data_IF_965045364032
#
_entry.id   IF_965045364032
#
_cell.length_a   1.000
_cell.length_b   1.000
_cell.length_c   1.000
_cell.angle_alpha   90.00
_cell.angle_beta   90.00
_cell.angle_gamma   90.00
#
_symmetry.space_group_name_H-M   'P 1'
#
loop_
_entity.id
_entity.type
_entity.pdbx_description
1 polymer ?
#
# COMPACT_ATOMS: atom_id res chain seq x y z
N UNK A 1 8.55 -3.37 -9.71
CA UNK A 1 8.46 -1.88 -9.47
C UNK A 1 8.59 -1.43 -7.90
N UNK A 2 10.26 -0.73 -8.17
CA UNK A 2 10.99 -0.88 -7.06
C UNK A 2 10.38 1.25 -6.48
N UNK A 3 9.72 1.78 -7.51
CA UNK A 3 9.48 3.12 -7.33
C UNK A 3 8.38 3.32 -5.98
N UNK A 4 7.64 2.24 -5.72
CA UNK A 4 6.73 2.17 -4.57
C UNK A 4 7.56 2.20 -3.44
N UNK A 5 8.84 0.96 -3.23
CA UNK A 5 9.78 0.71 -2.31
C UNK A 5 10.68 2.26 -2.25
N UNK A 6 11.07 2.76 -2.96
CA UNK A 6 11.77 4.03 -2.58
C UNK A 6 11.54 5.00 -1.61
N UNK A 7 10.05 5.53 -2.07
CA UNK A 7 9.30 6.64 -1.26
C UNK A 7 9.01 6.31 -0.08
N UNK A 8 8.37 5.10 -0.19
CA UNK A 8 7.46 5.24 0.93
C UNK A 8 8.33 3.60 1.39
N UNK A 9 9.17 3.47 1.63
CA UNK A 9 10.26 2.67 2.05
C UNK A 9 9.87 2.31 3.58
N UNK A 10 9.92 3.72 4.39
CA UNK A 10 10.46 4.01 5.37
C UNK A 10 9.01 3.74 6.25
N UNK A 11 7.97 3.52 5.39
CA UNK A 11 6.45 3.90 6.25
C UNK A 11 6.12 1.78 5.98
N UNK A 12 6.35 1.48 4.58
CA UNK A 12 6.12 -0.06 4.38
C UNK A 12 7.05 -0.43 5.18
N UNK A 13 8.29 -0.43 5.79
CA UNK A 13 8.91 -1.20 6.49
C UNK A 13 8.56 -1.36 7.65
N UNK A 14 8.20 -0.65 8.40
CA UNK A 14 7.40 -0.72 9.05
C UNK A 14 6.15 -1.04 9.79
N UNK A 15 5.64 -1.95 8.30
CA UNK A 15 4.44 -2.61 8.40
C UNK A 15 5.00 -4.40 8.22
N UNK A 16 3.71 -4.38 8.72
CA UNK A 16 3.85 -6.39 9.02
C UNK A 16 4.16 -6.73 7.29
N UNK A 17 4.86 -7.72 6.87
CA UNK A 17 5.10 -8.20 5.62
C UNK A 17 4.06 -8.62 4.70
N UNK A 18 3.12 -8.88 5.41
CA UNK A 18 1.71 -9.15 4.42
C UNK A 18 0.74 -8.28 4.38
N UNK A 19 1.06 -7.02 5.32
CA UNK A 19 0.09 -5.72 4.88
C UNK A 19 1.01 -4.90 3.84
N UNK A 20 2.12 -5.10 4.04
CA UNK A 20 3.21 -4.41 2.81
C UNK A 20 3.07 -5.03 1.56
N UNK A 21 2.67 -6.21 0.93
CA UNK A 21 2.13 -7.22 0.06
C UNK A 21 0.93 -6.23 -0.53
N UNK A 22 -0.20 -6.73 0.15
CA UNK A 22 -1.03 -6.08 0.05
C UNK A 22 -1.55 -4.72 -0.62
N UNK A 23 -0.70 -3.65 0.83
CA UNK A 23 -0.43 -2.43 0.22
C UNK A 23 -0.21 -1.97 -1.63
N UNK A 24 0.93 -2.67 -2.03
CA UNK A 24 1.52 -2.70 -2.82
C UNK A 24 0.63 -3.10 -3.94
N UNK A 25 -0.20 -4.21 -3.55
CA UNK A 25 -1.36 -4.80 -4.80
C UNK A 25 -2.76 -3.84 -4.75
N UNK A 26 -3.03 -2.81 -3.43
CA UNK A 26 -3.37 -2.00 -3.75
C UNK A 26 -3.30 -0.87 -4.61
N UNK A 27 -2.20 -0.29 -4.36
CA UNK A 27 -1.86 1.11 -4.79
C UNK A 27 -1.60 1.08 -6.60
N UNK A 28 -1.74 -0.63 -7.08
CA UNK A 28 -1.17 -0.54 -8.42
C UNK A 28 -2.37 -0.55 -9.16
N UNK A 29 -3.25 -0.91 -8.39
CA UNK A 29 -5.03 -0.95 -9.02
C UNK A 29 -5.56 0.62 -8.32
N UNK A 30 -5.08 1.12 -7.66
CA UNK A 30 -5.35 2.66 -7.86
C UNK A 30 -4.49 3.31 -8.47
N UNK A 31 -3.47 3.29 -9.19
CA UNK A 31 -2.96 4.16 -10.14
C UNK A 31 -3.37 3.49 -11.68
N UNK A 32 -3.89 2.27 -11.72
CA UNK A 32 -4.20 1.63 -13.11
C UNK A 32 -5.41 2.13 -13.28
N UNK A 33 -6.48 2.36 -12.24
CA UNK A 33 -8.06 2.41 -12.24
C UNK A 33 -8.08 4.40 -12.46
N UNK A 34 -7.49 4.47 -11.80
CA UNK A 34 -8.20 6.03 -11.00
C UNK A 34 -7.18 7.43 -11.30
N UNK A 35 -6.15 7.06 -12.15
CA UNK A 35 -5.23 7.59 -12.28
C UNK A 35 -5.25 8.60 -11.02
N UNK A 36 -4.56 7.99 -10.39
CA UNK A 36 -4.40 8.72 -8.76
C UNK A 36 -2.83 9.43 -8.92
N UNK A 37 -2.24 10.02 -8.61
CA UNK A 37 -1.33 10.66 -8.44
C UNK A 37 -0.51 9.00 -7.01
N UNK A 38 0.88 9.08 -7.49
CA UNK A 38 2.12 8.07 -6.59
C UNK A 38 1.76 7.82 -5.52
N UNK A 39 2.20 9.18 -4.48
CA UNK A 39 1.60 9.35 -3.19
C UNK A 39 0.39 9.27 -2.44
N UNK A 40 -0.55 9.57 -3.00
CA UNK A 40 -2.00 9.51 -3.03
C UNK A 40 -2.27 7.90 -2.95
N UNK A 41 -1.92 7.38 -4.11
CA UNK A 41 -2.42 6.17 -4.43
C UNK A 41 -1.62 5.20 -3.11
N UNK A 42 -0.66 5.38 -2.68
CA UNK A 42 0.13 4.62 -1.66
C UNK A 42 -0.09 5.22 -0.25
N UNK A 43 -0.47 6.43 0.04
CA UNK A 43 -0.97 6.67 1.34
C UNK A 43 -2.37 5.72 1.79
N UNK A 44 -3.39 5.79 0.10
CA UNK A 44 -4.44 5.28 0.68
C UNK A 44 -4.43 3.57 0.34
N UNK A 45 -3.49 3.06 -0.29
CA UNK A 45 -3.50 1.50 -0.46
C UNK A 45 -2.82 1.63 0.87
N UNK A 46 -1.93 2.08 1.99
CA UNK A 46 -1.69 1.13 3.60
C UNK A 46 -2.72 1.16 4.19
N UNK A 47 -3.48 2.48 4.39
CA UNK A 47 -4.63 2.62 4.99
C UNK A 47 -5.32 1.10 5.27
N UNK A 48 -5.86 1.03 3.42
CA UNK A 48 -6.55 -0.39 3.53
C UNK A 48 -5.95 -1.54 2.94
N UNK A 49 -4.62 -1.90 3.11
CA UNK A 49 -3.93 -2.70 3.50
C UNK A 49 -3.79 -2.91 4.85
N UNK A 50 -3.49 -2.36 5.88
CA UNK A 50 -3.89 -2.29 7.42
C UNK A 50 -5.44 -2.71 7.60
N UNK A 51 -6.24 -1.94 7.35
CA UNK A 51 -7.66 -2.25 7.88
C UNK A 51 -7.87 -3.63 7.07
N UNK A 52 -8.02 -4.06 5.81
CA UNK A 52 -8.12 -5.41 5.75
C UNK A 52 -7.01 -6.42 6.41
N UNK A 53 -5.61 -6.49 7.26
CA UNK A 53 -5.29 -6.98 7.72
C UNK A 53 -5.92 -7.33 9.51
N UNK A 54 -6.55 -5.87 10.00
CA UNK A 54 -6.95 -5.69 10.88
C UNK A 54 -8.89 -6.08 11.11
N UNK A 55 -9.57 -6.58 10.04
CA UNK A 55 -10.40 -7.22 9.60
C UNK A 55 -10.45 -8.36 9.58
N UNK A 56 -9.26 -9.10 8.78
CA UNK A 56 -8.95 -10.63 9.44
C UNK A 56 -8.86 -11.24 10.41
N UNK A 57 -8.71 -10.39 11.54
CA UNK A 57 -8.44 -10.82 12.76
C UNK A 57 -7.06 -11.41 12.99
N UNK A 58 -6.37 -10.28 13.34
CA UNK A 58 -5.01 -10.47 13.28
C UNK A 58 -4.83 -11.00 14.84
#
# INVERSE_FOLDING_TARGET
MDWMFEDFKTDLDKLNPTVREKAIEIANKLIEQDHFSKEKAITEAIVRAEEWFYDLGG
#
